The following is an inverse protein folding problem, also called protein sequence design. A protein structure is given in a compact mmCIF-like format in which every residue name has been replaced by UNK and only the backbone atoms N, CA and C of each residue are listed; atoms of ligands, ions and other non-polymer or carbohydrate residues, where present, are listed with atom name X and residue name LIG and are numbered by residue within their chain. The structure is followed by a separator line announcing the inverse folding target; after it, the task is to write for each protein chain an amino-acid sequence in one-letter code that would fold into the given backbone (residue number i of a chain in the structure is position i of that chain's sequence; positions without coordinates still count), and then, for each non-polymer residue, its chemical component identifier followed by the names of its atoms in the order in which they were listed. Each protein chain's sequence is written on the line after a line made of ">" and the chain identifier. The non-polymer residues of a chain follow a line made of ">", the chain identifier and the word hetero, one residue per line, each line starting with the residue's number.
data_IF_728296100849
#
_entry.id   IF_728296100849
#
_cell.length_a   1.000
_cell.length_b   1.000
_cell.length_c   1.000
_cell.angle_alpha   90.00
_cell.angle_beta   90.00
_cell.angle_gamma   90.00
#
_symmetry.space_group_name_H-M   'P 1'
#
loop_
_entity.id
_entity.type
_entity.pdbx_description
1 polymer ?
#
# COMPACT_ATOMS: atom_id res chain seq x y z
N UNK A 1 -23.49 67.18 -14.34
CA UNK A 1 -24.29 68.45 -14.34
C UNK A 1 -25.50 68.17 -14.83
N UNK A 2 -26.51 68.58 -14.58
CA UNK A 2 -26.79 68.55 -12.62
C UNK A 2 -26.22 66.93 -12.14
N UNK A 3 -27.44 66.03 -11.58
CA UNK A 3 -28.95 66.34 -10.14
C UNK A 3 -28.71 65.18 -9.09
N UNK A 4 -29.85 64.75 -8.66
CA UNK A 4 -30.14 65.47 -7.52
C UNK A 4 -31.14 64.73 -6.81
N UNK A 5 -31.52 64.84 -5.48
CA UNK A 5 -32.67 64.49 -5.02
C UNK A 5 -33.21 63.02 -4.21
N UNK A 6 -32.58 62.55 -3.37
CA UNK A 6 -33.62 62.71 -2.23
C UNK A 6 -35.21 62.13 -2.03
N UNK A 7 -35.04 60.77 -1.24
CA UNK A 7 -35.89 60.67 0.63
C UNK A 7 -37.24 61.29 0.26
N UNK A 8 -38.08 61.11 0.96
CA UNK A 8 -38.93 60.60 1.95
C UNK A 8 -38.89 59.98 2.82
N UNK A 9 -39.36 60.13 4.30
CA UNK A 9 -38.66 59.57 5.34
C UNK A 9 -40.33 59.47 6.51
N UNK A 10 -39.99 58.74 7.66
CA UNK A 10 -40.43 59.06 9.00
C UNK A 10 -41.63 57.58 8.53
N UNK A 11 -42.41 57.24 9.93
CA UNK A 11 -42.22 57.48 11.18
C UNK A 11 -42.51 55.77 12.27
N UNK A 12 -41.66 56.02 13.35
CA UNK A 12 -41.97 55.70 14.52
C UNK A 12 -43.46 54.83 14.79
N UNK A 13 -43.38 54.04 15.53
CA UNK A 13 -44.01 53.60 16.58
C UNK A 13 -43.84 52.36 17.53
N UNK A 14 -43.20 52.37 18.49
CA UNK A 14 -43.42 51.23 20.04
C UNK A 14 -44.24 49.83 20.11
N UNK A 15 -43.65 49.05 20.61
CA UNK A 15 -44.28 48.65 21.94
C UNK A 15 -43.29 47.46 22.28
N UNK A 16 -43.30 47.20 23.86
CA UNK A 16 -42.73 46.60 24.95
C UNK A 16 -42.85 44.37 25.22
N UNK A 17 -42.21 44.10 25.22
CA UNK A 17 -42.48 42.87 25.44
C UNK A 17 -40.46 42.20 25.59
N UNK A 18 -39.72 42.14 27.06
CA UNK A 18 -39.89 41.39 28.61
C UNK A 18 -39.70 40.03 28.08
N UNK A 19 -38.44 40.34 28.69
CA UNK A 19 -38.01 38.96 30.02
C UNK A 19 -37.62 37.52 28.56
N UNK A 20 -36.81 37.22 28.45
CA UNK A 20 -36.45 35.48 29.27
C UNK A 20 -34.47 35.87 29.50
N UNK A 21 -34.13 35.52 30.27
CA UNK A 21 -32.49 35.47 30.89
C UNK A 21 -32.53 33.79 31.19
N UNK A 22 -31.53 33.41 30.59
CA UNK A 22 -30.50 32.21 31.26
C UNK A 22 -28.88 31.82 31.43
N UNK A 23 -28.63 31.62 32.25
CA UNK A 23 -27.07 31.47 32.47
C UNK A 23 -26.27 30.51 31.75
N UNK A 24 -25.24 30.48 31.50
CA UNK A 24 -23.88 29.94 31.72
C UNK A 24 -24.08 28.45 31.95
N UNK A 25 -23.76 27.46 31.14
CA UNK A 25 -23.14 26.29 31.16
C UNK A 25 -21.83 25.99 30.33
N UNK A 26 -20.91 25.74 30.92
CA UNK A 26 -19.84 25.55 30.29
C UNK A 26 -19.26 23.68 30.05
N UNK A 27 -19.24 23.47 28.91
CA UNK A 27 -19.09 21.92 28.39
C UNK A 27 -17.74 21.87 27.00
N UNK A 28 -16.40 21.66 27.51
CA UNK A 28 -15.37 21.44 26.70
C UNK A 28 -16.07 20.69 25.69
N UNK A 29 -15.94 20.33 24.46
CA UNK A 29 -16.43 19.23 23.60
C UNK A 29 -15.30 18.76 22.76
N UNK A 30 -14.72 17.72 23.84
CA UNK A 30 -14.28 16.63 23.72
C UNK A 30 -14.62 15.73 22.66
N UNK A 31 -14.56 16.13 21.01
CA UNK A 31 -14.91 15.02 20.07
C UNK A 31 -13.65 14.10 19.72
N UNK A 32 -13.70 13.05 21.12
CA UNK A 32 -13.72 11.84 21.31
C UNK A 32 -14.08 11.19 20.02
N UNK A 33 -14.27 10.41 18.98
CA UNK A 33 -15.00 10.18 17.72
C UNK A 33 -14.98 8.17 18.33
N UNK A 34 -15.94 7.91 19.18
CA UNK A 34 -16.12 6.29 19.23
C UNK A 34 -16.67 5.83 17.80
N UNK A 35 -15.95 5.59 17.22
CA UNK A 35 -16.18 4.49 16.18
C UNK A 35 -17.31 3.52 16.57
N UNK A 36 -18.42 3.40 16.05
CA UNK A 36 -19.35 2.27 16.48
C UNK A 36 -19.14 1.59 15.18
N UNK A 37 -18.23 0.33 15.48
CA UNK A 37 -18.31 -0.99 15.25
C UNK A 37 -19.58 -1.36 14.12
N UNK A 38 -20.05 -0.84 13.37
CA UNK A 38 -21.45 -2.34 12.40
C UNK A 38 -20.71 -3.09 12.19
N UNK A 39 -20.41 -4.01 13.30
CA UNK A 39 -20.66 -5.73 12.95
C UNK A 39 -21.80 -6.11 12.30
N UNK A 40 -21.79 -6.57 10.38
CA UNK A 40 -22.23 -6.75 9.83
C UNK A 40 -22.47 -8.50 9.24
N UNK A 41 -23.21 -9.23 9.42
CA UNK A 41 -23.63 -10.17 8.65
C UNK A 41 -22.10 -11.71 8.72
N UNK A 42 -22.74 -12.65 8.86
CA UNK A 42 -22.29 -14.42 9.05
C UNK A 42 -20.68 -14.43 9.43
N UNK A 43 -20.78 -13.80 10.57
CA UNK A 43 -19.88 -14.51 11.77
C UNK A 43 -20.43 -16.05 12.29
N UNK A 44 -19.97 -16.97 11.22
CA UNK A 44 -19.69 -18.36 11.33
C UNK A 44 -17.78 -17.88 12.05
N UNK A 45 -17.05 -18.82 13.21
CA UNK A 45 -16.16 -18.96 13.42
C UNK A 45 -15.45 -19.39 12.50
N UNK A 46 -14.36 -17.90 12.15
CA UNK A 46 -13.72 -18.05 10.78
C UNK A 46 -12.55 -19.02 10.84
N UNK A 47 -12.94 -20.08 9.77
CA UNK A 47 -12.21 -21.42 9.69
C UNK A 47 -10.96 -21.06 8.83
N UNK A 48 -9.60 -21.37 9.19
CA UNK A 48 -8.53 -21.59 8.44
C UNK A 48 -7.91 -23.21 8.68
N UNK A 49 -8.60 -23.87 9.12
CA UNK A 49 -8.46 -25.37 8.82
C UNK A 49 -7.95 -25.71 7.50
N UNK A 50 -8.59 -25.26 6.20
CA UNK A 50 -8.44 -25.38 5.12
C UNK A 50 -6.78 -25.20 4.86
N UNK A 51 -6.09 -23.24 5.10
CA UNK A 51 -4.93 -23.47 5.04
C UNK A 51 -3.86 -23.86 5.72
N UNK A 52 -4.05 -24.44 7.37
CA UNK A 52 -3.47 -25.14 7.70
C UNK A 52 -3.33 -26.46 7.49
N UNK A 53 -4.57 -27.31 6.73
CA UNK A 53 -4.19 -28.59 5.95
C UNK A 53 -3.51 -28.38 4.58
N UNK A 54 -2.96 -27.35 4.15
CA UNK A 54 -2.10 -26.74 2.89
C UNK A 54 -0.85 -27.53 3.39
N UNK A 55 -0.06 -28.82 2.08
CA UNK A 55 0.89 -29.37 2.55
C UNK A 55 2.06 -28.02 2.44
N UNK A 56 1.89 -27.09 2.11
CA UNK A 56 3.09 -25.56 2.06
C UNK A 56 2.68 -24.95 3.12
N UNK A 57 2.20 -25.18 4.12
CA UNK A 57 1.57 -24.46 5.28
C UNK A 57 1.84 -25.04 6.07
N UNK A 58 1.62 -26.39 6.04
CA UNK A 58 2.51 -27.50 7.02
C UNK A 58 4.50 -27.44 7.08
N UNK A 59 4.06 -27.50 5.71
CA UNK A 59 5.80 -27.16 5.38
C UNK A 59 6.66 -26.18 5.89
N UNK A 60 5.98 -25.15 6.03
CA UNK A 60 6.32 -23.43 6.48
C UNK A 60 6.37 -23.46 8.07
N UNK A 61 5.38 -24.06 8.70
CA UNK A 61 5.39 -23.92 10.18
C UNK A 61 5.88 -24.92 10.94
N UNK A 62 6.33 -26.11 9.78
CA UNK A 62 6.83 -27.24 10.75
C UNK A 62 6.29 -27.68 12.24
N UNK A 63 7.04 -27.55 13.28
CA UNK A 63 6.32 -28.03 14.50
C UNK A 63 5.61 -26.97 15.03
N UNK A 64 5.66 -25.74 15.05
CA UNK A 64 4.76 -24.22 15.44
C UNK A 64 3.34 -24.33 14.42
N UNK A 65 3.14 -25.62 14.08
CA UNK A 65 2.04 -25.89 13.21
C UNK A 65 0.81 -26.02 14.30
N UNK A 66 -0.33 -24.90 14.28
CA UNK A 66 -1.53 -25.04 15.59
C UNK A 66 -2.36 -26.48 15.09
N UNK A 67 -2.72 -27.03 15.86
CA UNK A 67 -3.55 -28.22 16.08
C UNK A 67 -4.81 -28.34 15.68
N UNK A 68 -5.32 -27.28 15.64
CA UNK A 68 -6.45 -26.57 15.27
C UNK A 68 -7.34 -25.45 14.51
N UNK A 69 -8.27 -25.37 13.92
CA UNK A 69 -8.43 -24.55 12.82
C UNK A 69 -8.54 -22.90 12.93
N UNK A 70 -7.48 -22.09 14.00
CA UNK A 70 -7.73 -21.16 14.86
C UNK A 70 -7.02 -20.48 13.73
N UNK A 71 -7.68 -19.14 13.40
CA UNK A 71 -6.94 -18.53 12.31
C UNK A 71 -5.84 -17.63 13.55
N UNK A 72 -6.08 -17.51 14.69
CA UNK A 72 -4.88 -16.26 15.40
C UNK A 72 -3.95 -17.16 15.56
N UNK A 73 -4.14 -18.48 16.17
CA UNK A 73 -3.25 -18.92 15.99
C UNK A 73 -2.03 -19.41 15.19
N UNK A 74 -3.05 -19.54 13.79
CA UNK A 74 -1.92 -20.01 12.56
C UNK A 74 -1.58 -18.66 12.53
N UNK A 75 -2.17 -17.38 12.71
CA UNK A 75 -1.48 -15.96 12.04
C UNK A 75 -0.07 -15.82 12.91
N UNK A 76 -0.17 -16.30 14.36
CA UNK A 76 1.16 -16.30 15.00
C UNK A 76 2.09 -16.47 14.54
N UNK A 77 1.42 -18.10 14.74
CA UNK A 77 2.72 -19.02 13.93
C UNK A 77 3.43 -18.66 12.45
N UNK A 78 2.48 -18.33 11.50
CA UNK A 78 3.28 -17.24 10.08
C UNK A 78 3.82 -16.29 10.58
N UNK A 79 3.52 -15.20 11.22
CA UNK A 79 4.77 -13.88 12.29
C UNK A 79 5.87 -14.71 12.55
N UNK A 80 5.59 -15.75 13.61
CA UNK A 80 7.21 -16.07 13.76
C UNK A 80 7.99 -17.13 12.90
N UNK A 81 7.18 -17.76 11.78
CA UNK A 81 8.38 -18.71 11.15
C UNK A 81 8.98 -17.69 10.06
N UNK A 82 8.38 -16.44 9.72
CA UNK A 82 8.52 -15.93 8.68
C UNK A 82 9.30 -14.92 9.39
N UNK A 83 9.52 -14.84 10.37
CA UNK A 83 10.29 -13.63 11.09
C UNK A 83 9.39 -12.00 11.00
N UNK A 84 8.40 -11.89 10.62
CA UNK A 84 7.23 -10.89 10.51
C UNK A 84 8.46 -9.63 9.88
N UNK A 85 7.67 -8.61 10.60
CA UNK A 85 8.33 -7.48 9.93
C UNK A 85 9.65 -6.43 10.80
N UNK A 86 9.92 -7.48 11.61
CA UNK A 86 11.39 -7.39 12.27
C UNK A 86 12.20 -6.85 11.28
N UNK A 87 13.38 -6.06 11.45
CA UNK A 87 14.11 -5.73 10.77
C UNK A 87 15.49 -6.35 10.74
N UNK A 88 16.28 -6.59 9.64
CA UNK A 88 17.45 -7.20 9.45
C UNK A 88 17.16 -8.21 8.32
N UNK A 89 18.61 -8.50 7.67
CA UNK A 89 18.43 -9.68 7.44
C UNK A 89 18.30 -11.22 7.63
N UNK A 90 17.26 -11.99 6.96
CA UNK A 90 16.03 -13.01 6.88
C UNK A 90 17.57 -14.57 7.23
N UNK A 91 17.18 -15.57 7.36
CA UNK A 91 17.48 -17.01 7.36
C UNK A 91 17.07 -17.21 6.15
N UNK A 92 17.66 -18.30 5.89
CA UNK A 92 17.29 -19.26 4.90
C UNK A 92 15.84 -20.14 5.09
N UNK A 93 15.57 -20.13 6.63
CA UNK A 93 14.82 -21.19 6.98
C UNK A 93 13.31 -20.16 7.11
N UNK A 94 13.43 -18.24 7.54
CA UNK A 94 13.01 -17.83 7.60
C UNK A 94 11.64 -17.44 5.72
N UNK A 95 13.49 -17.56 4.98
CA UNK A 95 12.17 -16.88 3.59
C UNK A 95 12.05 -18.32 3.08
N UNK A 96 12.47 -19.80 3.11
CA UNK A 96 11.75 -20.75 2.96
C UNK A 96 10.52 -20.88 3.31
N UNK A 97 10.51 -20.34 4.66
CA UNK A 97 8.92 -20.65 5.15
C UNK A 97 7.92 -19.17 4.33
N UNK A 98 8.82 -18.35 4.31
CA UNK A 98 8.03 -17.03 3.80
C UNK A 98 7.61 -17.25 2.16
N UNK A 99 8.11 -18.15 1.48
CA UNK A 99 7.45 -18.83 -0.04
C UNK A 99 6.76 -19.98 -0.10
N UNK A 100 6.83 -20.48 1.03
CA UNK A 100 5.84 -21.50 1.47
C UNK A 100 4.67 -20.93 2.02
N UNK A 101 4.11 -20.24 2.85
CA UNK A 101 3.39 -19.27 3.03
C UNK A 101 3.10 -18.62 1.96
N UNK A 102 3.43 -18.09 0.96
CA UNK A 102 2.64 -17.12 -0.08
C UNK A 102 2.38 -18.26 -1.20
N UNK A 103 2.79 -19.63 -0.97
CA UNK A 103 2.08 -20.39 -2.40
C UNK A 103 1.14 -21.10 -1.55
N UNK A 104 0.75 -21.73 -0.37
CA UNK A 104 -0.07 -21.83 0.68
C UNK A 104 -1.65 -20.83 0.54
N UNK A 105 -0.79 -19.47 0.44
CA UNK A 105 -2.38 -18.58 -0.09
C UNK A 105 -2.82 -18.49 -1.39
N UNK A 106 -1.91 -18.40 -2.10
CA UNK A 106 -2.40 -18.65 -3.20
C UNK A 106 -2.98 -19.56 -3.71
N UNK A 107 -2.97 -20.95 -3.11
CA UNK A 107 -3.62 -22.32 -3.74
C UNK A 107 -4.25 -22.27 -3.14
N UNK A 108 -5.03 -21.29 -2.14
CA UNK A 108 -5.95 -21.46 -1.35
C UNK A 108 -6.94 -20.30 -1.64
N UNK A 109 -6.75 -19.41 -2.32
CA UNK A 109 -7.47 -18.57 -3.17
C UNK A 109 -7.83 -18.95 -4.49
N UNK A 110 -6.94 -19.35 -4.82
CA UNK A 110 -7.17 -19.70 -6.66
C UNK A 110 -8.11 -20.80 -7.05
N UNK A 111 -8.38 -21.37 -5.76
CA UNK A 111 -9.60 -22.78 -5.82
C UNK A 111 -10.61 -22.32 -6.30
N UNK A 112 -10.99 -21.82 -5.17
CA UNK A 112 -12.85 -21.31 -5.01
C UNK A 112 -12.75 -19.69 -5.11
N UNK A 113 -12.23 -19.01 -5.46
CA UNK A 113 -12.50 -17.28 -5.50
C UNK A 113 -12.17 -17.30 -3.77
N UNK A 114 -11.79 -18.08 -3.03
CA UNK A 114 -11.89 -17.95 -1.27
C UNK A 114 -11.29 -16.88 -1.11
N UNK A 115 -11.71 -16.19 -0.17
CA UNK A 115 -11.13 -14.75 0.50
C UNK A 115 -9.89 -15.83 1.66
N UNK A 116 -8.83 -14.82 1.79
CA UNK A 116 -7.92 -15.40 3.04
C UNK A 116 -9.35 -14.49 4.16
N UNK A 117 -9.39 -15.49 5.12
CA UNK A 117 -10.48 -15.46 6.29
C UNK A 117 -9.63 -13.98 7.19
N UNK A 118 -10.09 -12.62 7.45
CA UNK A 118 -10.42 -11.66 7.49
C UNK A 118 -8.94 -11.60 8.76
N UNK A 119 -9.09 -12.51 10.08
CA UNK A 119 -8.13 -12.36 10.69
C UNK A 119 -6.88 -13.07 10.72
N UNK A 120 -6.41 -13.33 9.51
CA UNK A 120 -5.27 -13.71 8.47
C UNK A 120 -4.85 -12.33 8.23
N UNK A 121 -5.57 -11.36 7.25
CA UNK A 121 -4.76 -10.46 6.14
C UNK A 121 -4.11 -9.68 7.25
N UNK A 122 -4.37 -9.23 8.31
CA UNK A 122 -2.80 -8.48 8.90
C UNK A 122 -1.43 -9.34 9.51
N UNK A 123 -1.69 -10.45 9.99
CA UNK A 123 -0.17 -11.53 10.57
C UNK A 123 0.17 -11.50 8.90
N UNK A 124 -0.49 -11.81 7.77
CA UNK A 124 0.04 -11.98 6.19
C UNK A 124 0.36 -10.79 6.09
N UNK A 125 -0.26 -9.41 5.87
CA UNK A 125 0.20 -8.59 5.62
C UNK A 125 1.30 -7.93 6.49
N UNK A 126 1.98 -8.25 7.95
CA UNK A 126 2.94 -8.16 8.84
C UNK A 126 4.27 -9.12 8.28
N UNK A 127 4.18 -10.53 7.79
CA UNK A 127 5.30 -10.90 7.43
C UNK A 127 5.39 -10.48 5.77
N UNK A 128 4.35 -10.13 4.41
CA UNK A 128 4.70 -9.25 3.86
C UNK A 128 5.59 -8.48 3.76
N UNK A 129 5.30 -7.64 4.85
CA UNK A 129 6.13 -6.35 4.85
C UNK A 129 7.28 -6.48 5.52
N UNK A 130 7.97 -7.44 5.94
CA UNK A 130 8.68 -7.99 6.62
C UNK A 130 9.95 -8.41 5.34
N UNK A 131 9.25 -8.62 3.82
CA UNK A 131 9.74 -8.78 2.72
C UNK A 131 9.96 -7.68 1.66
N UNK A 132 9.68 -6.83 1.86
CA UNK A 132 8.94 -5.32 1.11
C UNK A 132 10.39 -5.28 -0.09
N UNK A 133 11.15 -5.60 0.15
CA UNK A 133 12.42 -5.88 -0.54
C UNK A 133 12.50 -6.81 -1.81
N UNK A 134 12.09 -8.36 -1.38
CA UNK A 134 11.72 -9.58 -2.34
C UNK A 134 11.18 -9.30 -3.00
N UNK A 135 10.05 -8.59 -2.44
CA UNK A 135 8.49 -8.50 -3.12
C UNK A 135 8.42 -7.24 -4.48
N UNK A 136 9.32 -6.45 -3.85
CA UNK A 136 10.11 -5.42 -5.00
C UNK A 136 10.70 -6.11 -5.84
N UNK A 137 11.82 -7.05 -6.30
CA UNK A 137 12.04 -7.25 -6.94
C UNK A 137 11.41 -8.74 -7.44
N UNK A 138 10.57 -9.29 -6.89
CA UNK A 138 9.10 -10.13 -7.68
C UNK A 138 8.40 -9.75 -8.35
N UNK A 139 7.92 -8.24 -8.05
CA UNK A 139 6.42 -7.62 -8.81
C UNK A 139 7.52 -6.54 -10.00
N UNK A 140 8.52 -6.29 -9.81
CA UNK A 140 9.74 -5.55 -11.43
C UNK A 140 10.06 -6.46 -12.48
N UNK A 141 10.07 -7.68 -11.70
CA UNK A 141 10.86 -9.02 -12.48
C UNK A 141 11.66 -8.66 -13.37
N UNK A 142 12.36 -7.81 -13.22
CA UNK A 142 13.59 -7.88 -13.77
C UNK A 142 14.57 -8.38 -13.95
N UNK A 143 14.49 -8.89 -12.49
CA UNK A 143 15.75 -9.51 -11.69
C UNK A 143 15.75 -10.88 -11.90
N UNK A 144 17.14 -10.85 -12.98
CA UNK A 144 17.26 -12.47 -12.97
C UNK A 144 17.62 -13.53 -11.84
N UNK A 145 18.00 -13.30 -10.81
CA UNK A 145 17.85 -14.10 -9.68
C UNK A 145 16.47 -14.84 -9.30
N UNK A 146 15.92 -13.49 -9.53
CA UNK A 146 14.26 -13.94 -9.00
C UNK A 146 13.45 -14.71 -9.80
N UNK A 147 13.91 -13.99 -11.03
CA UNK A 147 12.68 -14.55 -12.73
C UNK A 147 13.42 -16.55 -12.76
N UNK A 148 14.82 -16.46 -12.40
CA UNK A 148 14.96 -17.72 -12.49
C UNK A 148 14.70 -18.83 -11.95
N UNK A 149 14.67 -17.89 -10.44
CA UNK A 149 14.74 -19.44 -8.89
C UNK A 149 12.72 -19.13 -8.68
N UNK A 150 12.12 -18.28 -9.31
CA UNK A 150 10.51 -18.44 -9.57
C UNK A 150 10.46 -19.41 -10.72
N UNK A 151 11.31 -19.35 -11.81
CA UNK A 151 10.36 -20.42 -12.67
C UNK A 151 11.04 -21.59 -12.35
N UNK A 152 11.71 -22.42 -11.34
CA UNK A 152 11.79 -23.89 -10.56
C UNK A 152 10.98 -23.67 -9.49
N UNK A 153 9.75 -24.27 -9.26
CA UNK A 153 8.80 -24.19 -7.72
C UNK A 153 9.51 -25.13 -7.23
N UNK A 154 10.63 -25.98 -6.91
CA UNK A 154 11.22 -26.80 -5.93
C UNK A 154 12.57 -26.08 -5.87
N UNK A 155 12.86 -24.67 -6.35
CA UNK A 155 14.28 -24.26 -5.67
C UNK A 155 13.96 -23.64 -4.29
N UNK A 156 15.41 -23.69 -3.24
CA UNK A 156 15.18 -22.66 -2.41
C UNK A 156 14.79 -21.56 -2.34
N UNK A 157 15.37 -21.24 -1.06
CA UNK A 157 15.90 -19.57 -0.63
C UNK A 157 17.46 -19.88 -1.67
N UNK A 158 17.95 -18.93 -1.62
CA UNK A 158 19.39 -18.69 -2.18
C UNK A 158 19.88 -17.49 -0.67
N UNK A 159 21.28 -16.83 -0.24
CA UNK A 159 21.10 -15.68 0.42
C UNK A 159 22.88 -15.19 -0.29
N UNK A 160 22.68 -13.92 -0.22
CA UNK A 160 23.69 -13.08 -0.40
C UNK A 160 24.19 -12.45 0.61
N UNK A 161 25.03 -11.22 0.80
CA UNK A 161 25.90 -10.24 1.42
C UNK A 161 24.48 -9.02 2.12
N UNK A 162 23.12 -9.59 1.91
CA UNK A 162 21.64 -8.72 2.88
C UNK A 162 20.64 -9.56 3.60
N UNK A 163 20.86 -11.31 3.38
CA UNK A 163 20.80 -12.23 3.47
C UNK A 163 19.94 -13.49 2.84
N UNK A 164 18.96 -14.45 3.41
CA UNK A 164 18.18 -15.00 2.83
C UNK A 164 17.05 -14.29 2.01
N UNK A 165 16.84 -14.85 0.73
CA UNK A 165 15.68 -13.94 -0.28
C UNK A 165 15.28 -15.12 -0.76
N UNK A 166 13.99 -15.46 -0.76
CA UNK A 166 12.69 -16.14 -1.67
C UNK A 166 12.20 -15.59 -3.22
N UNK A 167 11.87 -16.36 -4.00
CA UNK A 167 11.24 -16.44 -5.51
C UNK A 167 10.34 -16.84 -5.69
N UNK A 168 9.03 -16.65 -5.87
CA UNK A 168 7.87 -17.05 -6.71
C UNK A 168 7.37 -15.82 -8.06
N UNK A 169 6.48 -17.01 -8.65
CA UNK A 169 6.14 -15.94 -10.08
C UNK A 169 5.34 -14.58 -9.41
N UNK A 170 5.49 -13.64 -10.65
CA UNK A 170 4.33 -12.44 -9.82
C UNK A 170 3.53 -12.58 -9.45
N UNK A 171 2.27 -13.33 -10.49
CA UNK A 171 0.99 -13.35 -10.19
C UNK A 171 0.91 -14.21 -8.75
N UNK A 172 1.81 -15.13 -8.41
CA UNK A 172 1.94 -15.81 -7.49
C UNK A 172 1.88 -14.70 -5.74
N UNK A 173 2.64 -13.47 -5.97
CA UNK A 173 3.09 -12.40 -5.47
C UNK A 173 1.84 -11.41 -4.93
N UNK A 174 1.49 -11.12 -6.45
CA UNK A 174 0.46 -10.38 -6.65
C UNK A 174 -0.86 -10.95 -5.97
N UNK A 175 -1.32 -12.33 -6.22
CA UNK A 175 -2.23 -12.99 -5.30
C UNK A 175 -2.53 -13.01 -4.21
N UNK A 176 -1.38 -13.17 -3.41
CA UNK A 176 -1.12 -12.92 -1.92
C UNK A 176 -0.95 -11.63 -1.13
N UNK A 177 -0.37 -10.57 -2.05
CA UNK A 177 -0.69 -8.87 -2.27
C UNK A 177 -2.53 -8.84 -1.94
N UNK A 178 -3.03 -9.54 -3.14
CA UNK A 178 -4.49 -8.94 -3.32
C UNK A 178 -5.34 -9.74 -1.58
N UNK A 179 -4.41 -10.80 -1.50
CA UNK A 179 -5.35 -11.99 -0.64
C UNK A 179 -5.42 -11.06 1.47
N UNK A 180 -4.26 -10.11 1.31
CA UNK A 180 -4.12 -8.99 2.45
C UNK A 180 -4.97 -8.07 2.15
N UNK A 181 -4.91 -7.34 1.06
CA UNK A 181 -5.33 -5.78 0.88
C UNK A 181 -7.14 -5.59 0.80
N UNK A 182 -7.83 -6.59 1.13
CA UNK A 182 -9.18 -6.37 1.01
C UNK A 182 -9.72 -5.74 2.15
N UNK A 183 -8.55 -5.97 3.67
CA UNK A 183 -8.54 -4.97 4.77
C UNK A 183 -7.28 -3.54 3.97
N UNK A 184 -7.96 -2.37 4.44
CA UNK A 184 -7.61 -0.94 3.63
C UNK A 184 -6.38 -0.74 4.29
N UNK A 185 -6.24 -0.95 5.66
CA UNK A 185 -5.24 -0.72 6.57
C UNK A 185 -3.71 -1.59 6.32
N UNK A 186 -4.08 -3.08 5.69
CA UNK A 186 -2.94 -3.78 5.55
C UNK A 186 -2.62 -3.46 3.80
N UNK A 187 -3.36 -2.98 2.83
CA UNK A 187 -3.15 -2.87 1.69
C UNK A 187 -1.86 -1.47 1.88
N UNK A 188 -2.46 -0.34 3.07
CA UNK A 188 -1.70 0.69 2.73
C UNK A 188 -0.22 1.09 3.18
N UNK A 189 -0.43 -0.02 4.55
CA UNK A 189 0.97 -0.26 5.11
C UNK A 189 1.88 -1.34 4.22
N UNK A 190 1.30 -2.27 3.12
CA UNK A 190 2.08 -2.84 2.69
C UNK A 190 2.72 -2.00 1.34
N UNK A 191 1.69 -1.18 0.51
CA UNK A 191 2.35 -0.40 -0.06
C UNK A 191 2.81 0.56 0.14
N UNK A 192 3.03 1.37 1.67
CA UNK A 192 4.15 1.90 1.93
C UNK A 192 5.06 1.62 1.94
N UNK A 193 5.50 0.16 3.07
CA UNK A 193 6.57 -0.54 2.41
C UNK A 193 7.33 -0.77 1.26
N UNK A 194 6.69 -0.66 0.13
CA UNK A 194 7.18 -1.15 -0.95
C UNK A 194 7.52 0.12 -1.36
N UNK A 195 6.55 1.24 -1.51
CA UNK A 195 6.81 2.58 -1.48
C UNK A 195 8.47 3.54 -0.85
N UNK A 196 8.97 2.97 0.33
CA UNK A 196 10.17 3.11 0.66
C UNK A 196 11.17 2.65 0.85
N UNK A 197 10.83 1.37 0.07
CA UNK A 197 11.55 0.97 -0.78
C UNK A 197 12.13 1.56 -1.94
N UNK A 198 11.25 1.82 -2.79
CA UNK A 198 11.34 2.94 -4.24
C UNK A 198 12.23 3.97 -3.83
N UNK A 199 11.72 4.56 -2.79
CA UNK A 199 12.41 5.80 -2.59
C UNK A 199 13.81 5.90 -1.80
N UNK A 200 14.51 4.34 -1.37
CA UNK A 200 15.54 4.22 -0.86
C UNK A 200 16.64 4.18 -2.23
N UNK A 201 15.44 3.20 -3.16
CA UNK A 201 16.56 3.02 -4.58
C UNK A 201 16.77 4.82 -5.51
N UNK A 202 15.88 5.58 -5.11
CA UNK A 202 16.02 6.78 -5.76
C UNK A 202 17.16 7.53 -5.15
N UNK A 203 17.26 7.38 -3.39
CA UNK A 203 17.84 8.17 -2.55
C UNK A 203 19.52 7.78 -2.57
N UNK A 204 19.64 6.27 -3.19
CA UNK A 204 20.95 5.98 -3.86
C UNK A 204 21.41 6.19 -4.42
N UNK A 205 20.65 6.79 -5.71
CA UNK A 205 21.21 6.98 -6.88
C UNK A 205 22.02 8.15 -6.50
N UNK A 206 23.76 8.03 -7.27
CA UNK A 206 24.62 8.75 -7.05
C UNK A 206 23.96 10.34 -8.06
N UNK A 207 24.62 12.18 -7.51
CA UNK A 207 24.10 12.81 -7.17
C UNK A 207 24.03 13.42 -9.29
N UNK A 208 24.95 12.79 -9.71
CA UNK A 208 25.52 12.81 -11.21
C UNK A 208 24.89 11.65 -12.07
N UNK A 209 24.17 10.67 -11.13
CA UNK A 209 23.80 9.82 -11.81
C UNK A 209 22.55 10.05 -13.15
N UNK A 210 22.79 9.51 -14.29
CA UNK A 210 21.72 10.28 -15.86
C UNK A 210 22.05 8.77 -16.14
N UNK A 211 20.68 9.10 -17.40
CA UNK A 211 20.52 8.54 -18.72
C UNK A 211 19.82 7.02 -18.35
N UNK A 212 20.64 5.86 -18.44
CA UNK A 212 20.11 4.57 -18.11
C UNK A 212 20.09 3.77 -16.49
N UNK A 213 21.11 4.24 -15.68
CA UNK A 213 20.73 4.35 -13.92
C UNK A 213 19.80 4.61 -13.70
N UNK A 214 19.33 6.28 -13.70
CA UNK A 214 17.81 6.90 -13.80
C UNK A 214 16.67 6.24 -14.69
N UNK A 215 16.81 5.73 -15.69
CA UNK A 215 15.78 5.07 -16.42
C UNK A 215 15.52 3.99 -15.51
N UNK A 216 16.48 3.43 -14.82
CA UNK A 216 16.35 1.88 -14.71
C UNK A 216 15.60 1.82 -13.71
N UNK A 217 16.16 2.41 -12.25
CA UNK A 217 15.20 3.06 -11.02
C UNK A 217 14.14 3.21 -11.47
N UNK A 218 13.62 4.63 -12.19
CA UNK A 218 12.20 4.47 -12.35
C UNK A 218 11.30 4.08 -13.10
N UNK A 219 11.95 3.08 -14.21
CA UNK A 219 11.24 1.61 -15.16
C UNK A 219 10.81 0.92 -13.48
N UNK A 220 12.21 0.34 -12.68
CA UNK A 220 11.79 -0.69 -11.86
C UNK A 220 10.56 -0.19 -10.68
N UNK A 221 10.01 1.12 -10.47
CA UNK A 221 9.61 1.49 -9.26
C UNK A 221 8.01 1.66 -9.92
N UNK A 222 8.07 2.79 -11.59
CA UNK A 222 6.77 2.31 -12.20
C UNK A 222 5.89 0.79 -12.21
N UNK A 223 7.12 -0.17 -12.21
CA UNK A 223 6.54 -1.53 -12.21
C UNK A 223 5.59 -2.12 -11.32
N UNK A 224 6.11 -1.86 -9.68
CA UNK A 224 5.91 -2.24 -8.74
C UNK A 224 4.53 -1.13 -8.34
N UNK A 225 4.94 0.05 -8.56
CA UNK A 225 3.48 0.74 -8.32
C UNK A 225 2.60 0.71 -8.88
N UNK A 226 2.42 0.30 -10.66
CA UNK A 226 1.80 -0.05 -11.34
C UNK A 226 0.67 -1.13 -11.18
N UNK A 227 1.60 -2.20 -10.59
CA UNK A 227 1.33 -3.64 -10.07
C UNK A 227 0.19 -3.46 -9.05
N UNK A 228 0.73 -2.40 -7.67
CA UNK A 228 -0.04 -1.97 -7.06
C UNK A 228 -1.38 -1.13 -6.99
N UNK A 229 -1.10 -0.49 -8.00
CA UNK A 229 -2.65 0.18 -8.63
C UNK A 229 -3.64 -1.01 -9.00
N UNK A 230 -2.90 -1.52 -9.77
CA UNK A 230 -3.92 -3.03 -10.09
C UNK A 230 -4.70 -3.77 -8.84
N UNK A 231 -3.49 -4.56 -8.15
CA UNK A 231 -4.36 -4.95 -6.92
C UNK A 231 -5.45 -3.35 -6.13
N UNK A 232 -5.15 -2.64 -6.61
CA UNK A 232 -6.33 -1.29 -5.97
C UNK A 232 -6.84 -1.66 -6.52
N UNK A 233 -7.53 -1.89 -7.76
CA UNK A 233 -8.68 -1.15 -8.48
C UNK A 233 -9.21 -2.65 -8.34
N UNK A 234 -8.71 -3.74 -8.21
CA UNK A 234 -9.32 -5.06 -8.20
C UNK A 234 -9.93 -5.34 -6.77
N UNK A 235 -9.54 -4.66 -6.13
CA UNK A 235 -10.05 -5.10 -4.18
C UNK A 235 -11.18 -3.91 -4.68
N UNK A 236 -10.88 -2.76 -4.35
CA UNK A 236 -12.10 -1.50 -4.56
C UNK A 236 -13.04 -1.67 -5.28
N UNK A 237 -13.05 -2.26 -6.54
CA UNK A 237 -14.25 -3.03 -7.38
C UNK A 237 -15.09 -4.02 -6.34
N UNK A 238 -14.58 -4.78 -5.90
CA UNK A 238 -14.98 -5.79 -4.66
C UNK A 238 -15.82 -5.44 -3.74
N UNK A 239 -15.11 -4.47 -2.54
CA UNK A 239 -15.14 -3.65 -1.72
C UNK A 239 -16.54 -3.41 -0.92
N UNK A 240 -16.87 -3.83 0.52
CA UNK A 240 -17.89 -3.64 0.92
C UNK A 240 -18.12 -2.13 1.14
N UNK A 241 -18.63 -1.56 0.70
CA UNK A 241 -18.75 0.03 0.97
C UNK A 241 -18.34 0.63 -0.51
N UNK A 242 -17.90 0.36 -1.34
CA UNK A 242 -17.77 0.59 -2.23
C UNK A 242 -16.42 1.21 -2.71
N UNK A 243 -15.48 1.66 -3.64
CA UNK A 243 -14.25 2.05 -4.39
C UNK A 243 -13.59 2.89 -3.52
N UNK A 244 -15.09 4.31 -3.52
CA UNK A 244 -14.49 5.56 -2.97
C UNK A 244 -14.26 5.57 -1.55
N UNK A 245 -14.76 4.79 -0.66
CA UNK A 245 -14.68 3.93 0.76
C UNK A 245 -13.62 3.69 0.84
N UNK A 246 -12.85 2.26 -0.06
CA UNK A 246 -12.15 2.08 0.25
C UNK A 246 -10.48 2.72 0.21
N UNK A 247 -10.54 3.62 -0.99
CA UNK A 247 -9.69 4.88 -1.51
C UNK A 247 -9.56 5.65 -0.11
N UNK A 248 -10.70 5.93 -0.01
CA UNK A 248 -10.47 7.22 1.12
C UNK A 248 -10.14 6.33 2.76
N UNK A 249 -10.27 5.07 2.79
CA UNK A 249 -9.41 4.39 3.89
C UNK A 249 -7.95 4.18 3.90
N UNK A 250 -8.10 3.91 2.62
CA UNK A 250 -5.99 3.49 2.15
C UNK A 250 -6.01 4.98 2.59
N UNK A 251 -6.34 5.71 1.86
CA UNK A 251 -5.62 7.68 1.56
C UNK A 251 -5.22 7.98 3.15
N UNK A 252 -6.40 7.63 4.09
CA UNK A 252 -6.05 7.91 5.27
C UNK A 252 -4.92 7.42 6.32
N UNK A 253 -5.10 6.21 6.17
CA UNK A 253 -3.43 5.31 6.72
C UNK A 253 -2.16 5.66 5.75
N UNK A 254 -1.92 5.77 4.51
CA UNK A 254 -1.18 6.01 3.84
C UNK A 254 -0.44 7.71 4.16
N UNK A 255 -1.49 8.35 4.67
CA UNK A 255 -1.62 9.85 4.78
C UNK A 255 -1.08 10.12 6.20
N UNK A 256 -1.21 8.88 7.46
CA UNK A 256 -0.80 8.92 8.45
C UNK A 256 0.61 9.59 8.88
N UNK A 257 1.12 10.21 10.27
CA UNK A 257 2.41 10.41 10.36
C UNK A 257 2.63 12.43 10.04
N UNK A 258 4.23 12.23 10.06
CA UNK A 258 4.28 13.82 9.65
C UNK A 258 3.87 14.53 8.72
N UNK A 259 3.77 15.65 8.89
CA UNK A 259 3.31 16.59 8.00
C UNK A 259 4.60 17.64 7.23
N UNK A 260 5.47 17.44 8.23
CA UNK A 260 7.25 18.26 7.40
C UNK A 260 7.80 17.42 6.15
N UNK A 261 8.06 18.28 5.17
CA UNK A 261 8.48 17.52 4.12
C UNK A 261 10.18 18.51 4.27
N UNK A 262 11.32 17.75 4.38
CA UNK A 262 12.69 18.14 4.97
C UNK A 262 13.36 18.62 3.54
N UNK A 263 14.33 19.62 3.43
CA UNK A 263 14.91 19.94 1.99
C UNK A 263 15.71 18.59 1.34
N UNK A 264 14.97 18.34 0.20
CA UNK A 264 16.10 17.58 -0.44
C UNK A 264 17.57 17.45 -0.72
N UNK A 265 18.59 19.02 -0.24
CA UNK A 265 19.32 18.56 -0.25
C UNK A 265 20.23 18.40 1.45
N UNK A 266 19.24 18.65 2.44
CA UNK A 266 19.92 17.96 3.85
C UNK A 266 19.04 16.41 3.60
N UNK A 267 18.25 15.93 3.10
CA UNK A 267 17.60 14.48 2.95
C UNK A 267 16.57 14.14 1.90
N UNK A 268 16.97 13.79 1.07
CA UNK A 268 16.43 13.46 -0.38
C UNK A 268 15.33 12.37 -0.28
N UNK A 269 15.58 11.61 0.89
CA UNK A 269 14.21 10.12 1.31
C UNK A 269 13.30 10.52 1.89
N UNK A 270 13.47 11.77 2.92
CA UNK A 270 12.33 12.61 3.36
C UNK A 270 11.62 13.44 2.89
N UNK A 271 12.07 14.07 1.65
CA UNK A 271 11.87 14.78 0.67
C UNK A 271 11.32 14.50 -0.63
N UNK A 272 11.30 12.78 -0.88
CA UNK A 272 10.53 12.38 -1.62
C UNK A 272 9.62 11.90 -0.62
N UNK A 273 9.57 10.73 0.28
CA UNK A 273 8.43 10.16 0.96
C UNK A 273 7.27 11.61 1.40
N UNK A 274 7.87 12.63 2.05
CA UNK A 274 7.23 13.52 2.33
C UNK A 274 6.21 14.61 1.51
N UNK A 275 6.95 14.87 0.26
CA UNK A 275 6.06 15.02 -0.69
C UNK A 275 5.07 14.47 -1.44
N UNK A 276 5.34 12.81 -1.37
CA UNK A 276 4.80 11.99 -2.04
C UNK A 276 3.61 11.73 -0.67
N UNK A 277 3.66 12.30 0.49
CA UNK A 277 2.43 12.54 1.28
C UNK A 277 1.93 13.18 1.43
N UNK A 278 2.53 14.67 0.91
CA UNK A 278 1.37 15.24 0.64
C UNK A 278 0.66 15.67 -0.52
N UNK A 279 1.13 15.03 -1.14
CA UNK A 279 0.58 14.99 -2.80
C UNK A 279 -0.74 13.87 -2.29
N UNK A 280 -1.04 12.78 -1.67
CA UNK A 280 -1.79 12.18 -1.44
C UNK A 280 -2.51 12.77 -0.38
N UNK A 281 -2.85 13.63 0.42
CA UNK A 281 -3.37 14.38 0.97
C UNK A 281 -3.99 15.68 0.50
N UNK A 282 -3.64 15.84 -0.44
CA UNK A 282 -4.18 16.98 -1.36
C UNK A 282 -5.37 16.78 -2.26
N UNK A 283 -5.13 15.11 -2.71
CA UNK A 283 -6.07 14.47 -3.91
C UNK A 283 -7.47 14.99 -3.59
N UNK A 284 -8.24 15.36 -4.39
CA UNK A 284 -9.84 15.03 -4.81
C UNK A 284 -10.17 13.58 -4.95
N UNK A 285 -11.36 13.14 -4.36
CA UNK A 285 -11.76 11.61 -4.38
C UNK A 285 -11.94 10.90 -5.84
N UNK A 286 -11.91 11.58 -6.82
CA UNK A 286 -11.69 11.09 -8.00
C UNK A 286 -10.50 10.76 -8.56
N UNK A 287 -9.44 11.27 -7.88
CA UNK A 287 -8.14 11.47 -8.81
C UNK A 287 -7.54 10.45 -7.61
N UNK A 288 -7.70 9.56 -6.68
CA UNK A 288 -7.32 8.76 -6.00
C UNK A 288 -6.40 7.23 -6.09
N UNK A 289 -7.23 7.31 -7.46
CA UNK A 289 -6.42 6.10 -8.22
C UNK A 289 -5.31 5.73 -9.14
N UNK A 290 -5.86 6.96 -9.44
CA UNK A 290 -5.16 7.73 -11.06
C UNK A 290 -3.62 8.13 -9.96
N UNK A 291 -3.70 9.19 -8.79
CA UNK A 291 -2.68 9.33 -8.18
C UNK A 291 -1.56 8.17 -7.57
N UNK A 292 -2.18 6.71 -7.45
CA UNK A 292 -1.46 5.77 -7.17
C UNK A 292 -0.77 4.67 -8.08
N UNK A 293 -1.16 5.18 -9.22
CA UNK A 293 -0.62 5.00 -10.73
C UNK A 293 0.54 5.69 -10.84
N UNK A 294 0.40 7.04 -11.12
CA UNK A 294 1.25 8.04 -11.03
C UNK A 294 2.16 8.43 -10.25
N UNK A 295 2.16 7.28 -8.87
CA UNK A 295 3.54 7.60 -7.92
C UNK A 295 4.65 7.33 -8.34
N UNK A 296 5.47 6.78 -9.30
CA UNK A 296 6.18 6.67 -9.46
C UNK A 296 6.84 8.01 -10.95
N UNK A 297 6.05 8.11 -11.46
CA UNK A 297 6.30 9.45 -12.11
C UNK A 297 6.53 10.78 -11.65
N UNK A 298 5.73 10.99 -10.26
CA UNK A 298 5.88 11.42 -8.86
C UNK A 298 6.90 12.30 -8.47
N UNK A 299 7.55 10.77 -8.26
CA UNK A 299 8.85 10.67 -7.60
C UNK A 299 10.32 10.96 -8.41
N UNK A 300 10.36 10.82 -9.58
CA UNK A 300 10.95 10.76 -10.76
C UNK A 300 11.35 12.19 -10.56
N UNK A 301 10.17 12.84 -11.13
CA UNK A 301 9.92 14.44 -11.26
C UNK A 301 10.50 14.73 -9.60
N UNK A 302 10.06 14.83 -8.89
CA UNK A 302 10.81 15.53 -7.47
C UNK A 302 12.05 15.04 -7.45
N UNK A 303 12.68 14.03 -7.65
CA UNK A 303 13.83 13.70 -7.93
C UNK A 303 14.90 14.29 -8.62
N UNK A 304 14.15 13.90 -10.15
CA UNK A 304 15.18 14.90 -11.16
C UNK A 304 15.02 16.34 -10.78
N UNK A 305 14.31 17.46 -10.24
CA UNK A 305 14.07 18.70 -10.17
C UNK A 305 15.52 18.68 -8.87
N UNK A 306 15.40 18.02 -7.82
CA UNK A 306 16.43 17.84 -6.90
C UNK A 306 17.77 17.81 -7.45
N UNK A 307 17.82 17.16 -8.11
CA UNK A 307 19.24 16.76 -9.13
C UNK A 307 19.37 17.28 -10.25
N UNK A 308 18.38 18.45 -10.78
CA UNK A 308 18.37 19.40 -11.71
C UNK A 308 19.06 18.64 -13.03
N UNK A 309 18.57 17.56 -13.10
CA UNK A 309 18.31 16.60 -14.83
C UNK A 309 18.09 17.76 -15.84
N UNK A 310 18.44 17.71 -17.19
CA UNK A 310 17.81 18.75 -18.21
C UNK A 310 16.76 18.10 -18.36
N UNK A 311 15.63 18.77 -18.97
CA UNK A 311 14.05 18.13 -19.26
C UNK A 311 14.15 17.37 -20.28
N UNK A 312 14.99 17.27 -21.22
CA UNK A 312 14.95 16.25 -22.44
C UNK A 312 15.80 14.52 -21.97
N UNK A 313 16.21 14.49 -20.27
CA UNK A 313 16.40 13.24 -20.07
C UNK A 313 15.17 12.85 -19.16
N UNK A 314 14.17 13.82 -18.92
CA UNK A 314 13.34 13.74 -17.81
C UNK A 314 12.09 13.01 -19.13
N UNK A 315 12.15 13.83 -19.91
CA UNK A 315 11.07 13.60 -21.33
C UNK A 315 10.77 12.27 -21.40
N UNK A 316 12.11 11.47 -21.97
CA UNK A 316 12.35 10.02 -22.09
C UNK A 316 11.64 9.26 -20.78
N UNK A 317 12.48 9.72 -19.72
CA UNK A 317 12.36 8.73 -18.55
C UNK A 317 10.86 8.89 -18.16
N UNK A 318 10.12 9.93 -18.10
CA UNK A 318 8.85 10.16 -17.80
C UNK A 318 7.87 9.20 -18.76
N UNK A 319 8.26 9.20 -19.84
CA UNK A 319 7.67 8.20 -21.31
C UNK A 319 7.36 6.72 -20.45
N UNK A 320 9.14 6.48 -20.50
CA UNK A 320 9.31 5.33 -19.53
C UNK A 320 8.61 4.38 -18.74
N UNK A 321 8.55 5.54 -17.88
CA UNK A 321 7.68 5.35 -16.18
C UNK A 321 6.38 4.95 -16.72
N UNK A 322 5.40 5.98 -17.37
CA UNK A 322 3.84 5.84 -17.72
C UNK A 322 3.34 4.74 -18.50
N UNK A 323 4.73 4.17 -19.24
CA UNK A 323 4.59 2.57 -19.73
C UNK A 323 4.33 1.54 -19.38
N UNK A 324 5.98 1.55 -18.30
CA UNK A 324 5.99 0.85 -17.47
C UNK A 324 4.81 0.52 -15.95
N UNK A 325 4.20 1.53 -15.39
CA UNK A 325 3.27 1.69 -14.75
C UNK A 325 1.72 0.83 -15.27
N UNK A 326 1.29 1.41 -16.58
CA UNK A 326 0.48 0.71 -16.90
C UNK A 326 0.54 -0.70 -17.39
N UNK A 327 1.82 -0.84 -17.94
CA UNK A 327 1.73 -2.31 -18.22
C UNK A 327 1.27 -3.02 -17.26
N UNK A 328 2.19 -3.17 -16.13
CA UNK A 328 2.38 -3.61 -14.71
C UNK A 328 0.94 -3.75 -13.97
N UNK A 329 0.47 -2.18 -14.23
CA UNK A 329 -1.07 -2.33 -14.15
C UNK A 329 -2.20 -3.62 -14.77
N UNK A 330 -2.00 -3.00 -15.94
CA UNK A 330 -3.42 -4.34 -16.95
C UNK A 330 -2.34 -5.57 -17.02
N UNK A 331 -1.20 -6.11 -16.73
CA UNK A 331 -0.66 -7.40 -16.52
C UNK A 331 -1.23 -7.81 -14.47
N UNK A 332 -1.07 -7.02 -13.74
CA UNK A 332 -2.12 -7.39 -12.56
C UNK A 332 -3.21 -7.25 -12.59
N UNK A 333 -3.98 -6.49 -13.47
CA UNK A 333 -5.68 -7.03 -13.51
C UNK A 333 -5.70 -7.79 -13.95
N UNK A 334 -5.28 -8.60 -15.41
CA UNK A 334 -5.63 -10.03 -15.68
C UNK A 334 -4.93 -10.69 -14.81
N UNK A 335 -4.20 -11.01 -14.06
CA UNK A 335 -3.44 -12.26 -13.09
C UNK A 335 -4.23 -12.69 -11.87
N UNK A 336 -5.32 -11.09 -11.83
CA UNK A 336 -6.17 -11.28 -11.29
C UNK A 336 -7.52 -11.07 -10.77
N UNK A 337 -8.42 -11.23 -12.34
CA UNK A 337 -9.48 -11.27 -12.62
C UNK A 337 -9.90 -12.63 -12.92
N UNK A 338 -9.23 -13.92 -13.29
CA UNK A 338 -9.57 -14.91 -12.73
C UNK A 338 -10.09 -15.92 -14.38
N UNK A 339 -9.42 -15.06 -15.51
CA UNK A 339 -9.82 -16.06 -16.72
C UNK A 339 -9.26 -16.92 -16.82
#
# INVERSE_FOLDING_TARGET
>A
MPDSAQRPSSSRRTRRGILSAMSVLAAGALAAGTWLVVADSDDGPADCGRLVEQQRMRTALGAQAPKGPGCKELGSAIVAVTGGDAPGPRTAEQAGAMKNVVLAVESAAGRDGGAVPAPLRRPLGQALRGYAGDLYEILHGLNPAYVNTAAVPSSGPWEDGTGAHFAVPADTALRAVRAVSDEPAEYAALRSALDDEGVRRFAALAEDARGSATTAVAATDARVTGALAGVADQVAKGASGGADRWYGEVFAALTEGDRQVPSAASDIGGHLTGSWKSSLRAAAEPDRADLLLQRSERLFVLWADARKLPATERDATLLNCRKNAQGAFEDAVAALSGD
#
